data_IF_339883071060
#
_entry.id   IF_339883071060
#
_cell.length_a   1.000
_cell.length_b   1.000
_cell.length_c   1.000
_cell.angle_alpha   90.00
_cell.angle_beta   90.00
_cell.angle_gamma   90.00
#
_symmetry.space_group_name_H-M   'P 1'
#
loop_
_entity.id
_entity.type
_entity.pdbx_description
1 polymer ?
#
# COMPACT_ATOMS: atom_id res chain seq x y z
N UNK A 1 22.36 -82.33 21.64
CA UNK A 1 22.40 -83.02 20.78
C UNK A 1 21.74 -82.26 19.46
N UNK A 2 21.80 -81.78 18.50
CA UNK A 2 20.99 -81.55 17.32
C UNK A 2 19.85 -80.50 17.55
N UNK A 3 19.98 -79.26 16.99
CA UNK A 3 19.83 -78.42 15.72
C UNK A 3 18.88 -79.63 14.87
N UNK A 4 18.16 -78.54 14.40
CA UNK A 4 17.55 -78.05 13.22
C UNK A 4 15.96 -77.34 13.63
N UNK A 5 16.11 -76.14 13.14
CA UNK A 5 15.92 -75.40 11.65
C UNK A 5 14.83 -74.61 11.17
N UNK A 6 14.23 -73.23 11.82
CA UNK A 6 13.13 -73.09 10.53
C UNK A 6 13.92 -71.45 10.56
N UNK A 7 14.08 -71.56 9.38
CA UNK A 7 14.24 -69.64 8.64
C UNK A 7 12.76 -69.53 8.21
N UNK A 8 12.42 -68.75 8.56
CA UNK A 8 11.73 -67.65 7.70
C UNK A 8 12.23 -66.34 7.87
N UNK A 9 12.89 -65.35 6.57
CA UNK A 9 13.16 -64.38 6.40
C UNK A 9 12.62 -63.10 6.47
N UNK A 10 13.48 -62.21 7.52
CA UNK A 10 13.41 -60.98 7.37
C UNK A 10 13.38 -60.24 6.00
N UNK A 11 12.21 -59.56 6.07
CA UNK A 11 12.19 -58.52 5.15
C UNK A 11 12.42 -57.09 5.86
N UNK A 12 12.94 -56.17 4.89
CA UNK A 12 13.86 -55.42 5.31
C UNK A 12 12.85 -53.94 5.49
N UNK A 13 12.67 -52.75 6.34
CA UNK A 13 12.00 -51.67 6.53
C UNK A 13 12.07 -50.95 4.77
N UNK A 14 11.06 -50.37 4.49
CA UNK A 14 10.71 -49.62 3.34
C UNK A 14 10.94 -48.00 4.08
N UNK A 15 11.80 -47.41 3.77
CA UNK A 15 12.25 -45.94 4.11
C UNK A 15 11.16 -45.12 3.19
N UNK A 16 10.57 -44.05 3.80
CA UNK A 16 10.22 -42.60 2.84
C UNK A 16 8.76 -42.90 2.42
N UNK A 17 7.55 -42.52 3.52
CA UNK A 17 6.53 -41.46 3.28
C UNK A 17 7.37 -40.35 2.13
N UNK A 18 7.44 -40.33 1.02
CA UNK A 18 7.39 -38.83 0.65
C UNK A 18 6.82 -37.94 0.98
N UNK A 19 7.01 -37.27 2.30
CA UNK A 19 6.20 -36.23 2.23
C UNK A 19 5.95 -35.43 0.83
N UNK A 20 5.27 -34.96 0.23
CA UNK A 20 4.85 -34.34 -0.74
C UNK A 20 4.79 -32.65 -0.21
N UNK A 21 6.37 -32.36 -0.58
CA UNK A 21 6.32 -30.65 -0.43
C UNK A 21 5.60 -30.29 -1.18
N UNK A 22 3.78 -29.78 -0.84
CA UNK A 22 3.52 -29.50 -1.29
C UNK A 22 3.69 -27.91 -2.28
N UNK A 23 4.10 -27.84 -3.44
CA UNK A 23 4.47 -26.70 -4.20
C UNK A 23 3.66 -25.85 -3.82
N UNK A 24 3.44 -24.67 -3.68
CA UNK A 24 2.95 -23.70 -3.86
C UNK A 24 1.79 -23.43 -4.52
N UNK A 25 0.93 -23.58 -3.92
CA UNK A 25 -0.69 -23.21 -5.59
C UNK A 25 -0.49 -21.81 -5.95
N UNK A 26 0.22 -22.50 -7.22
CA UNK A 26 0.07 -20.97 -8.38
C UNK A 26 -0.97 -20.03 -8.72
N UNK A 27 -1.60 -20.07 -7.29
CA UNK A 27 -2.94 -19.28 -7.31
C UNK A 27 -2.50 -18.17 -8.73
N UNK A 28 -3.20 -17.65 -9.64
CA UNK A 28 -2.99 -16.98 -10.74
C UNK A 28 -4.11 -15.83 -10.77
N UNK A 29 -3.37 -15.15 -9.78
CA UNK A 29 -3.98 -13.64 -8.97
C UNK A 29 -3.69 -12.75 -9.95
N UNK A 30 -4.78 -12.36 -10.70
CA UNK A 30 -4.35 -11.08 -11.72
C UNK A 30 -4.81 -9.99 -10.81
N UNK A 31 -4.79 -8.46 -10.80
CA UNK A 31 -4.80 -7.39 -10.50
C UNK A 31 -5.87 -7.24 -10.95
N UNK A 32 -7.56 -7.11 -10.08
CA UNK A 32 -8.69 -7.00 -10.16
C UNK A 32 -9.17 -5.84 -11.36
N UNK A 33 -9.99 -6.36 -12.22
CA UNK A 33 -10.42 -5.04 -12.93
C UNK A 33 -11.67 -4.21 -13.05
N UNK A 34 -11.11 -3.42 -11.77
CA UNK A 34 -12.41 -2.58 -11.19
C UNK A 34 -12.51 -1.55 -12.26
N UNK A 35 -13.99 -1.35 -12.35
CA UNK A 35 -14.67 0.26 -13.31
C UNK A 35 -14.60 1.20 -12.26
N UNK A 36 -13.41 1.77 -11.57
CA UNK A 36 -12.95 2.69 -10.62
C UNK A 36 -13.18 3.86 -11.44
N UNK A 37 -15.58 4.09 -12.18
CA UNK A 37 -14.78 5.38 -12.55
C UNK A 37 -14.85 6.78 -11.70
N UNK A 38 -15.41 7.75 -12.26
CA UNK A 38 -15.21 9.34 -11.39
C UNK A 38 -16.87 9.74 -10.43
N UNK A 39 -17.39 8.51 -10.50
CA UNK A 39 -18.81 8.83 -9.56
C UNK A 39 -18.84 7.93 -8.31
N UNK A 40 -17.89 6.78 -8.50
CA UNK A 40 -17.58 5.42 -7.77
C UNK A 40 -16.52 6.66 -7.08
N UNK A 41 -15.65 6.76 -7.66
CA UNK A 41 -14.55 8.06 -6.68
C UNK A 41 -15.05 9.10 -5.88
N UNK A 42 -15.80 10.02 -6.58
CA UNK A 42 -16.67 11.01 -5.52
C UNK A 42 -17.64 10.23 -4.50
N UNK A 43 -17.69 8.87 -4.78
CA UNK A 43 -18.71 8.20 -3.46
C UNK A 43 -17.52 8.09 -2.20
N UNK A 44 -16.25 7.20 -2.92
CA UNK A 44 -15.51 6.98 -1.80
C UNK A 44 -15.09 8.46 -0.85
N UNK A 45 -14.44 9.34 -2.11
CA UNK A 45 -14.15 10.65 -1.23
C UNK A 45 -15.52 11.73 -0.41
N UNK A 46 -16.38 11.20 -0.60
CA UNK A 46 -17.36 11.65 0.65
C UNK A 46 -17.44 11.25 2.07
N UNK A 47 -17.46 9.78 2.14
CA UNK A 47 -16.98 9.20 3.07
C UNK A 47 -15.76 8.98 4.07
N UNK A 48 -14.43 9.80 3.58
CA UNK A 48 -13.26 9.88 3.64
C UNK A 48 -12.90 10.93 4.45
N UNK A 49 -12.65 11.11 5.93
CA UNK A 49 -12.06 12.12 6.43
C UNK A 49 -10.73 12.77 5.91
N UNK A 50 -10.92 14.22 6.27
CA UNK A 50 -9.79 15.20 5.50
C UNK A 50 -8.34 14.31 4.84
N UNK A 51 -7.55 14.05 6.19
CA UNK A 51 -6.51 13.27 6.49
C UNK A 51 -6.24 12.20 5.85
N UNK A 52 -7.19 11.53 5.58
CA UNK A 52 -7.19 10.00 4.47
C UNK A 52 -7.26 10.56 3.15
N UNK A 53 -7.90 11.62 3.09
CA UNK A 53 -7.79 12.16 1.48
C UNK A 53 -6.65 12.77 1.15
N UNK A 54 -5.61 13.13 2.01
CA UNK A 54 -4.50 14.07 1.96
C UNK A 54 -3.40 12.47 1.45
N UNK A 55 -3.54 11.18 2.45
CA UNK A 55 -2.91 10.10 2.55
C UNK A 55 -2.68 9.11 1.52
N UNK A 56 -4.06 9.26 0.94
CA UNK A 56 -4.06 8.64 -0.59
C UNK A 56 -3.82 9.09 -1.60
N UNK A 57 -4.20 10.69 -1.79
CA UNK A 57 -3.42 11.55 -2.87
C UNK A 57 -2.02 11.51 -3.04
N UNK A 58 -1.27 11.70 -1.41
CA UNK A 58 0.37 11.70 -1.37
C UNK A 58 1.13 10.28 -2.02
N UNK A 59 0.26 9.12 -1.50
CA UNK A 59 0.73 7.80 -2.18
C UNK A 59 0.32 7.69 -3.92
N UNK A 60 -0.74 8.32 -4.26
CA UNK A 60 -0.61 7.66 -5.95
C UNK A 60 -0.14 8.71 -6.47
N UNK A 61 0.58 9.73 -6.30
CA UNK A 61 1.24 10.29 -7.23
C UNK A 61 2.09 10.18 -7.75
N UNK A 62 2.24 10.66 -8.70
CA UNK A 62 3.38 10.35 -9.97
C UNK A 62 4.73 11.58 -9.55
N UNK A 63 4.67 12.88 -9.53
CA UNK A 63 5.25 14.14 -9.35
C UNK A 63 4.77 14.79 -8.14
N UNK A 64 5.73 15.36 -7.44
CA UNK A 64 5.42 16.19 -6.14
C UNK A 64 6.09 17.32 -6.09
N UNK A 65 6.34 17.66 -7.24
CA UNK A 65 6.01 19.25 -7.89
C UNK A 65 4.92 20.10 -8.19
N UNK A 66 3.90 19.26 -7.81
CA UNK A 66 2.22 19.67 -7.62
C UNK A 66 1.92 20.00 -6.26
N UNK A 67 2.82 20.63 -5.11
CA UNK A 67 2.34 20.47 -3.45
C UNK A 67 2.06 21.81 -3.63
N UNK A 68 2.19 23.26 -4.12
CA UNK A 68 1.15 24.41 -4.03
C UNK A 68 -0.26 23.73 -4.29
N UNK A 69 -0.30 23.48 -5.56
CA UNK A 69 -1.96 22.90 -6.38
C UNK A 69 -2.52 21.75 -4.93
N UNK A 70 -1.59 21.07 -4.44
CA UNK A 70 -2.35 20.16 -3.07
C UNK A 70 -2.53 21.23 -1.90
N UNK A 71 -1.79 22.14 -1.49
CA UNK A 71 -1.77 23.04 -0.23
C UNK A 71 -2.92 23.86 -0.75
N UNK A 72 -3.43 24.18 -1.60
CA UNK A 72 -4.30 25.34 -1.92
C UNK A 72 -5.62 24.18 -2.12
N UNK A 73 -5.70 22.99 -2.80
CA UNK A 73 -6.93 22.57 -2.99
C UNK A 73 -7.62 21.75 -1.08
N UNK A 74 -6.08 21.55 -0.48
CA UNK A 74 -6.61 20.55 0.88
C UNK A 74 -6.85 22.06 1.77
N UNK A 75 -6.63 22.78 1.80
CA UNK A 75 -7.26 24.16 2.73
C UNK A 75 -7.73 24.74 2.56
N UNK A 76 -7.90 25.35 0.81
CA UNK A 76 -9.21 26.27 0.67
C UNK A 76 -10.13 25.92 0.11
N UNK A 77 -10.31 24.48 -0.17
CA UNK A 77 -11.39 23.58 -0.34
C UNK A 77 -11.96 24.61 -1.58
N UNK A 78 -11.05 24.33 -2.21
CA UNK A 78 -11.41 25.14 -3.63
C UNK A 78 -12.66 24.31 -4.55
N UNK A 79 -13.02 23.10 -4.13
CA UNK A 79 -13.50 22.05 -5.33
C UNK A 79 -14.71 20.93 -4.51
N UNK A 80 -15.25 20.74 -5.14
CA UNK A 80 -16.85 19.56 -4.47
C UNK A 80 -15.92 18.47 -4.90
N UNK A 81 -14.74 18.09 -5.55
CA UNK A 81 -14.08 16.82 -5.13
C UNK A 81 -12.24 17.01 -5.64
N UNK A 82 -12.09 16.48 -4.52
CA UNK A 82 -10.62 16.74 -4.02
C UNK A 82 -9.35 15.84 -4.91
N UNK A 83 -9.95 14.77 -5.37
CA UNK A 83 -9.35 13.69 -6.17
C UNK A 83 -9.40 13.97 -7.46
N UNK A 84 -10.58 14.44 -7.93
CA UNK A 84 -10.99 14.24 -9.74
C UNK A 84 -9.90 15.76 -9.89
N UNK A 85 -9.20 16.56 -9.15
CA UNK A 85 -8.22 17.70 -9.88
C UNK A 85 -7.16 16.86 -10.03
N UNK A 86 -6.43 16.16 -9.71
CA UNK A 86 -5.30 15.09 -9.66
C UNK A 86 -5.54 14.01 -10.74
N UNK A 87 -6.05 13.49 -10.80
CA UNK A 87 -6.01 12.14 -10.80
C UNK A 87 -5.93 11.76 -12.51
N UNK A 88 -6.18 12.98 -13.09
CA UNK A 88 -6.07 13.24 -14.98
C UNK A 88 -4.30 13.24 -15.37
N UNK A 89 -3.78 13.72 -14.01
CA UNK A 89 -1.78 13.69 -14.71
C UNK A 89 -1.48 12.78 -13.97
N UNK A 90 -2.23 11.27 -13.96
CA UNK A 90 -1.42 10.24 -12.43
C UNK A 90 -1.75 9.19 -13.63
N UNK A 91 -0.65 8.74 -13.58
CA UNK A 91 -0.49 7.68 -14.64
C UNK A 91 -1.03 5.96 -13.91
N UNK A 92 -1.67 5.21 -14.30
CA UNK A 92 -2.35 4.15 -13.99
C UNK A 92 -3.12 4.45 -12.34
N UNK A 93 -3.85 6.24 -12.15
CA UNK A 93 -4.35 6.25 -10.99
C UNK A 93 -5.06 5.11 -10.39
N UNK A 94 -6.06 4.49 -11.10
CA UNK A 94 -6.37 3.52 -10.71
C UNK A 94 -6.42 2.25 -9.55
N UNK A 95 -5.16 1.70 -10.31
CA UNK A 95 -4.32 0.54 -9.32
C UNK A 95 -3.65 1.13 -8.69
N UNK A 96 -2.81 2.10 -8.77
CA UNK A 96 -2.19 3.09 -7.16
C UNK A 96 -3.28 3.29 -6.46
N UNK A 97 -4.45 4.08 -6.68
CA UNK A 97 -5.51 3.99 -5.53
C UNK A 97 -6.14 2.98 -4.87
N UNK A 98 -6.17 1.76 -5.60
CA UNK A 98 -6.56 0.62 -5.43
C UNK A 98 -5.33 -0.18 -4.07
N UNK A 99 -4.31 -0.17 -4.54
CA UNK A 99 -3.16 -0.39 -3.58
C UNK A 99 -2.43 0.78 -2.47
N UNK A 100 -3.29 2.18 -2.68
CA UNK A 100 -3.36 3.28 -1.38
C UNK A 100 -4.28 2.55 -0.46
N UNK A 101 -5.82 2.20 -0.65
CA UNK A 101 -6.59 1.61 -0.10
C UNK A 101 -6.38 0.90 0.68
N UNK A 102 -5.39 -0.37 0.43
CA UNK A 102 -4.81 -1.33 0.87
C UNK A 102 -3.91 -0.77 1.91
N UNK A 103 -2.97 -0.10 1.35
CA UNK A 103 -1.83 0.07 2.40
C UNK A 103 -2.65 0.87 3.48
N UNK A 104 -3.51 1.53 3.25
CA UNK A 104 -4.02 2.14 4.79
C UNK A 104 -4.88 1.59 4.80
N UNK A 105 -5.28 0.58 4.86
CA UNK A 105 -6.08 -0.27 5.92
C UNK A 105 -7.48 -0.17 5.65
N UNK A 106 -8.05 0.55 4.19
CA UNK A 106 -9.62 1.19 4.44
C UNK A 106 -10.80 0.02 3.88
N UNK A 107 -10.85 -0.60 4.59
CA UNK A 107 -11.38 -2.14 4.36
C UNK A 107 -12.73 -1.68 3.95
N UNK A 108 -13.53 -0.98 4.76
CA UNK A 108 -14.65 -0.27 4.28
C UNK A 108 -15.14 -0.21 2.51
N UNK A 109 -14.18 0.84 2.47
CA UNK A 109 -14.10 1.31 1.17
C UNK A 109 -13.76 0.31 0.10
N UNK A 110 -12.82 -0.61 0.31
CA UNK A 110 -12.25 -1.75 -0.41
C UNK A 110 -13.70 -2.63 -0.44
N UNK A 111 -14.34 -2.95 0.43
CA UNK A 111 -15.97 -3.35 0.12
C UNK A 111 -16.72 -3.05 -0.25
N UNK A 112 -16.99 -1.82 0.00
CA UNK A 112 -18.06 -1.29 -1.24
C UNK A 112 -17.84 -1.15 -2.32
N UNK A 113 -16.39 -1.60 -3.26
CA UNK A 113 -16.09 -1.84 -4.20
C UNK A 113 -16.37 -3.13 -4.76
N UNK A 114 -16.95 -3.42 -4.05
CA UNK A 114 -17.07 -5.26 -3.97
C UNK A 114 -15.81 -6.18 -4.23
N UNK A 115 -14.92 -5.70 -3.42
CA UNK A 115 -13.92 -5.77 -3.29
C UNK A 115 -13.10 -6.85 -1.99
N UNK A 116 -12.66 -8.09 -2.23
CA UNK A 116 -12.31 -8.77 -0.54
C UNK A 116 -10.75 -8.06 -0.53
N UNK A 117 -10.39 -7.74 0.85
CA UNK A 117 -9.56 -6.95 1.22
C UNK A 117 -8.20 -7.88 1.64
N UNK A 118 -8.86 -9.27 1.70
CA UNK A 118 -7.17 -10.47 1.73
C UNK A 118 -6.87 -10.74 0.08
N UNK A 119 -7.56 -10.30 -0.81
CA UNK A 119 -7.34 -10.45 -2.18
C UNK A 119 -6.28 -9.28 -2.47
N UNK A 120 -7.09 -8.21 -2.29
CA UNK A 120 -6.20 -6.90 -2.68
C UNK A 120 -4.58 -7.31 -1.46
N UNK A 121 -4.60 -7.28 -0.58
CA UNK A 121 -3.48 -7.47 0.13
C UNK A 121 -2.84 -8.56 -0.04
N UNK A 122 -3.24 -9.36 -0.68
CA UNK A 122 -2.12 -10.57 -1.18
C UNK A 122 -1.21 -9.92 -2.36
N UNK A 123 -2.00 -8.76 -3.52
CA UNK A 123 -1.24 -8.45 -4.50
C UNK A 123 -0.44 -7.07 -4.12
N UNK A 124 -0.89 -6.31 -3.20
CA UNK A 124 -0.05 -4.99 -3.28
C UNK A 124 0.33 -5.17 -1.77
N UNK A 125 0.41 -6.23 -0.40
CA UNK A 125 1.21 -6.17 0.54
C UNK A 125 2.69 -6.27 -0.29
N UNK A 126 3.62 -5.22 0.50
CA UNK A 126 4.94 -5.72 0.16
C UNK A 126 5.97 -6.73 1.11
N UNK A 127 4.98 -7.29 1.92
CA UNK A 127 5.73 -8.39 2.41
C UNK A 127 5.36 -9.94 1.70
N UNK A 128 4.73 -9.91 0.32
CA UNK A 128 3.58 -11.14 0.31
C UNK A 128 4.92 -11.04 -0.89
N UNK A 129 5.43 -12.43 -1.14
CA UNK A 129 6.47 -13.09 -1.89
C UNK A 129 5.33 -13.05 -3.36
N UNK A 130 5.60 -12.31 -4.44
CA UNK A 130 4.84 -12.43 -5.72
C UNK A 130 6.04 -13.25 -7.08
N UNK A 131 5.80 -14.41 -7.35
CA UNK A 131 6.56 -15.25 -8.55
C UNK A 131 5.49 -15.04 -9.63
N UNK A 132 4.42 -14.03 -9.44
CA UNK A 132 3.62 -13.89 -10.87
C UNK A 132 4.04 -12.02 -11.43
N UNK A 133 4.63 -12.35 -12.62
CA UNK A 133 5.54 -11.22 -13.56
C UNK A 133 4.28 -10.12 -13.57
N UNK A 134 2.92 -10.11 -13.38
CA UNK A 134 1.69 -9.62 -13.93
C UNK A 134 1.69 -8.45 -13.04
N UNK A 135 1.85 -9.02 -11.21
CA UNK A 135 1.98 -8.29 -10.10
C UNK A 135 3.36 -7.65 -10.05
N UNK A 136 4.37 -8.33 -10.30
CA UNK A 136 5.69 -7.66 -10.29
C UNK A 136 5.74 -6.39 -11.06
N UNK A 137 5.22 -6.52 -12.27
CA UNK A 137 5.11 -4.90 -13.21
C UNK A 137 3.74 -4.74 -13.09
N UNK A 138 2.65 -4.70 -12.24
CA UNK A 138 2.13 -3.49 -11.96
C UNK A 138 2.63 -2.13 -11.68
N UNK A 139 1.82 -1.40 -12.23
CA UNK A 139 2.53 0.04 -11.50
C UNK A 139 1.75 0.18 -10.06
N UNK A 140 2.97 0.85 -9.17
CA UNK A 140 3.14 0.97 -7.81
C UNK A 140 2.40 1.98 -7.15
N UNK A 141 2.20 2.10 -6.06
CA UNK A 141 2.36 3.44 -5.83
C UNK A 141 3.91 3.83 -5.16
N UNK A 142 4.44 5.01 -5.36
CA UNK A 142 5.72 5.43 -4.81
C UNK A 142 6.42 5.05 -4.08
N UNK A 143 7.91 4.25 -3.95
CA UNK A 143 8.23 3.44 -2.91
C UNK A 143 8.81 4.25 -2.02
N UNK A 144 9.24 5.76 -2.34
CA UNK A 144 9.43 6.35 -1.17
C UNK A 144 8.26 7.11 -0.66
N UNK A 145 7.47 7.02 -0.79
CA UNK A 145 6.15 7.68 -0.54
C UNK A 145 5.06 6.64 0.48
N UNK A 146 5.59 5.46 0.54
CA UNK A 146 5.01 4.25 1.27
C UNK A 146 5.73 3.97 2.27
N UNK A 147 7.43 4.31 2.20
CA UNK A 147 8.69 4.31 3.45
C UNK A 147 7.99 5.42 4.58
N UNK A 148 8.06 6.55 4.13
CA UNK A 148 7.10 8.16 4.59
C UNK A 148 6.10 7.97 5.50
N UNK A 149 5.38 7.23 4.40
CA UNK A 149 3.74 6.78 5.33
C UNK A 149 3.72 5.99 6.08
N UNK A 150 4.88 4.84 6.06
CA UNK A 150 4.72 3.81 6.93
C UNK A 150 5.93 4.49 8.21
N UNK A 151 6.78 4.98 8.10
CA UNK A 151 7.02 6.23 9.11
C UNK A 151 5.96 6.79 10.10
N UNK A 152 5.67 7.72 9.35
CA UNK A 152 4.97 8.12 10.14
C UNK A 152 3.42 7.30 10.69
N UNK A 153 3.04 6.85 10.36
CA UNK A 153 1.77 6.16 10.62
C UNK A 153 2.19 4.85 11.73
N UNK A 154 3.18 4.45 11.80
CA UNK A 154 3.44 3.43 12.41
C UNK A 154 4.64 3.40 13.06
N UNK A 155 5.90 4.07 12.76
CA UNK A 155 7.20 3.60 13.51
C UNK A 155 6.70 5.45 14.10
N UNK A 156 6.76 6.15 14.18
CA UNK A 156 6.93 7.63 15.07
C UNK A 156 5.80 7.94 16.03
N UNK A 157 6.54 8.20 17.43
CA UNK A 157 4.87 9.30 17.75
C UNK A 157 5.20 10.38 17.87
N UNK A 158 4.23 11.32 18.19
CA UNK A 158 4.05 12.75 18.18
C UNK A 158 5.37 13.31 18.77
N UNK A 159 5.75 13.35 19.45
CA UNK A 159 7.36 13.84 20.04
C UNK A 159 8.42 13.57 18.59
N UNK A 160 8.50 12.26 18.50
CA UNK A 160 9.45 11.81 17.43
C UNK A 160 8.86 13.01 15.87
N UNK A 161 7.73 12.58 15.65
CA UNK A 161 7.19 13.62 14.48
C UNK A 161 8.20 15.14 14.62
N UNK A 162 7.34 15.48 15.77
CA UNK A 162 7.84 16.86 15.88
C UNK A 162 9.36 17.02 16.00
N UNK A 163 10.28 16.23 16.61
CA UNK A 163 11.59 16.06 16.28
C UNK A 163 11.97 16.08 15.11
N UNK A 164 11.66 15.30 13.98
CA UNK A 164 11.43 14.78 12.62
C UNK A 164 11.62 16.57 12.29
N UNK A 165 10.51 16.77 12.37
CA UNK A 165 10.13 17.97 11.76
C UNK A 165 10.67 19.25 11.87
N UNK A 166 11.08 19.63 13.26
CA UNK A 166 12.63 20.27 13.07
C UNK A 166 13.78 20.24 12.89
N UNK A 167 14.19 18.79 13.00
CA UNK A 167 15.59 18.56 12.02
C UNK A 167 15.82 18.94 10.48
N UNK A 168 14.17 18.36 9.79
CA UNK A 168 14.50 18.96 8.51
C UNK A 168 14.37 20.27 8.81
N UNK A 169 13.39 21.01 8.46
CA UNK A 169 13.35 22.42 8.94
C UNK A 169 14.58 23.17 9.11
N UNK A 170 15.79 22.60 9.67
CA UNK A 170 17.10 23.08 9.74
C UNK A 170 17.60 23.47 8.73
N UNK A 171 17.33 22.60 8.30
CA UNK A 171 17.83 22.36 6.62
C UNK A 171 17.04 22.95 5.37
N UNK A 172 16.00 22.70 5.83
CA UNK A 172 14.45 23.26 4.33
C UNK A 172 13.97 23.92 4.85
N UNK A 173 13.82 25.57 4.87
CA UNK A 173 12.89 26.47 5.34
C UNK A 173 11.55 25.84 5.05
N UNK A 174 10.46 26.24 6.31
CA UNK A 174 9.23 25.22 6.05
C UNK A 174 8.37 26.72 4.99
N UNK A 175 7.30 26.20 4.16
CA UNK A 175 6.54 26.98 3.10
C UNK A 175 5.92 27.54 4.13
N UNK A 176 5.64 29.12 4.20
CA UNK A 176 4.33 30.05 4.68
C UNK A 176 3.16 29.29 4.67
N UNK A 177 2.41 29.19 6.12
CA UNK A 177 1.13 28.62 5.87
C UNK A 177 1.05 27.07 6.71
N UNK A 178 2.31 26.46 6.67
CA UNK A 178 2.20 24.98 6.93
C UNK A 178 2.84 24.98 8.96
N UNK A 179 1.29 24.93 9.94
CA UNK A 179 2.15 24.33 10.49
C UNK A 179 2.82 22.98 11.07
N UNK A 180 3.41 23.08 12.26
CA UNK A 180 4.05 21.83 13.33
C UNK A 180 3.05 20.83 13.20
N UNK A 181 1.31 21.18 13.19
CA UNK A 181 0.72 20.39 13.62
C UNK A 181 0.08 20.49 12.70
N UNK A 182 -0.13 20.34 11.52
CA UNK A 182 0.00 19.51 10.15
C UNK A 182 0.14 18.04 10.07
N UNK A 183 -0.98 17.44 8.92
CA UNK A 183 -1.13 16.39 8.79
C UNK A 183 1.00 16.00 8.27
N UNK A 184 1.71 14.70 8.60
CA UNK A 184 2.92 14.63 8.07
C UNK A 184 3.05 14.71 6.33
N UNK A 185 1.57 14.18 6.25
CA UNK A 185 1.98 14.49 4.40
C UNK A 185 2.12 15.46 4.10
N UNK A 186 1.24 16.73 4.72
CA UNK A 186 1.48 17.94 4.12
C UNK A 186 2.80 18.05 3.87
N UNK A 187 3.76 17.67 4.70
CA UNK A 187 5.12 18.54 4.62
C UNK A 187 5.73 17.46 4.28
N UNK A 188 5.66 15.58 3.45
CA UNK A 188 5.99 15.21 2.65
C UNK A 188 5.98 15.63 1.24
N UNK A 189 4.77 16.05 0.76
CA UNK A 189 4.69 16.84 -0.33
C UNK A 189 5.59 18.02 -0.63
N UNK A 190 6.08 18.99 0.70
CA UNK A 190 6.80 20.08 0.31
C UNK A 190 8.07 19.37 0.17
N UNK A 191 8.57 18.40 1.46
CA UNK A 191 10.38 17.72 1.06
C UNK A 191 10.27 17.01 -0.56
N UNK A 192 9.53 16.32 -1.03
CA UNK A 192 9.83 15.57 -2.45
C UNK A 192 9.37 16.31 -3.29
N UNK A 193 8.80 17.52 -2.89
CA UNK A 193 8.97 18.62 -4.12
C UNK A 193 10.70 19.48 -4.47
N UNK A 194 11.56 19.36 -2.96
CA UNK A 194 12.88 20.00 -3.02
C UNK A 194 13.85 18.87 -3.68
#
# INVERSE_FOLDING_TARGET
MDEMGNFTAKTPNQPGSLVSDALPTKVKVKPPDVDLDHVILQNIEQDLQPYEKLTLLFLILDNYFIFPKVYQAFYKNESSSFFLQFIGEIKNWKTKFLEALCITKCVRHIRNLGLEYEELKIIYDPTTLHTNPEILKAPKVHFGAKLLWHLFENVLDEKQSKGLLKKIYLDIEPPSGISEDDPMEMHAFYWMEK
#
